data_IF_654580682551
#
_entry.id   IF_654580682551
#
_cell.length_a   1.000
_cell.length_b   1.000
_cell.length_c   1.000
_cell.angle_alpha   90.00
_cell.angle_beta   90.00
_cell.angle_gamma   90.00
#
_symmetry.space_group_name_H-M   'P 1'
#
loop_
_entity.id
_entity.type
_entity.pdbx_description
1 polymer ?
#
# COMPACT_ATOMS: atom_id res chain seq x y z
N UNK A 1 28.95 -11.15 7.25
CA UNK A 1 29.00 -9.61 6.98
C UNK A 1 27.60 -9.41 6.54
N UNK A 2 26.42 -9.55 6.75
CA UNK A 2 25.24 -8.97 6.53
C UNK A 2 25.18 -7.65 6.05
N UNK A 3 25.88 -6.81 5.00
CA UNK A 3 25.03 -5.48 4.80
C UNK A 3 23.43 -5.34 5.29
N UNK A 4 23.04 -5.25 6.33
CA UNK A 4 21.23 -4.77 6.24
C UNK A 4 21.18 -4.16 5.37
N UNK A 5 20.56 -4.55 4.77
CA UNK A 5 19.31 -3.27 3.88
C UNK A 5 18.41 -3.05 4.34
N UNK A 6 18.79 -1.64 4.69
CA UNK A 6 17.55 -1.01 6.09
C UNK A 6 16.70 -0.62 5.03
N UNK A 7 16.94 0.31 4.11
CA UNK A 7 15.85 0.43 2.82
C UNK A 7 15.84 0.20 1.66
N UNK A 8 15.71 -0.57 0.73
CA UNK A 8 15.61 -0.17 -0.54
C UNK A 8 14.15 -0.29 -1.62
N UNK A 9 14.14 0.53 -2.44
CA UNK A 9 13.15 0.72 -3.74
C UNK A 9 13.89 0.45 -4.93
N UNK A 10 13.08 -1.25 -5.75
CA UNK A 10 13.73 -1.81 -7.06
C UNK A 10 12.48 -1.59 -7.94
N UNK A 11 12.58 -1.26 -9.48
CA UNK A 11 12.00 -1.05 -10.19
C UNK A 11 12.15 -1.49 -11.34
N UNK A 12 11.25 -2.18 -11.85
CA UNK A 12 11.27 -2.69 -13.20
C UNK A 12 10.24 -2.19 -14.44
N UNK A 13 10.33 -1.82 -15.23
CA UNK A 13 9.54 -1.65 -16.54
C UNK A 13 10.07 -2.29 -17.94
N UNK A 14 8.88 -2.93 -18.44
CA UNK A 14 9.80 -3.16 -19.73
C UNK A 14 9.12 -2.38 -21.34
N UNK A 15 8.35 -0.91 -20.63
CA UNK A 15 7.77 -0.62 -21.83
C UNK A 15 8.19 -0.07 -22.89
N UNK A 16 9.80 0.26 -22.48
CA UNK A 16 11.14 0.92 -23.53
C UNK A 16 11.98 -0.18 -23.73
N UNK A 17 11.71 -1.30 -23.48
CA UNK A 17 13.03 -2.84 -23.55
C UNK A 17 12.51 -3.05 -25.05
N UNK A 18 13.81 -3.34 -25.26
CA UNK A 18 13.32 -4.40 -26.55
C UNK A 18 12.86 -5.88 -26.17
N UNK A 19 11.96 -6.12 -27.29
CA UNK A 19 11.48 -7.46 -26.65
C UNK A 19 12.33 -8.49 -26.40
N UNK A 20 13.60 -8.55 -27.38
CA UNK A 20 14.91 -9.87 -26.68
C UNK A 20 15.35 -9.25 -25.38
N UNK A 21 15.61 -8.33 -24.56
CA UNK A 21 15.69 -8.03 -23.68
C UNK A 21 15.30 -8.31 -22.29
N UNK A 22 13.78 -8.83 -22.42
CA UNK A 22 12.68 -8.07 -21.43
C UNK A 22 13.18 -9.13 -20.64
N UNK A 23 13.14 -10.38 -21.00
CA UNK A 23 13.34 -12.18 -20.26
C UNK A 23 14.74 -11.84 -19.07
N UNK A 24 15.97 -11.26 -19.90
CA UNK A 24 17.15 -11.36 -18.87
C UNK A 24 16.56 -10.17 -17.66
N UNK A 25 16.13 -9.52 -18.43
CA UNK A 25 15.91 -8.09 -17.55
C UNK A 25 14.60 -8.21 -16.20
N UNK A 26 14.02 -9.20 -16.59
CA UNK A 26 13.02 -9.93 -15.52
C UNK A 26 13.75 -10.59 -14.69
N UNK A 27 14.77 -11.83 -15.47
CA UNK A 27 15.04 -12.44 -14.56
C UNK A 27 16.17 -11.76 -13.73
N UNK A 28 16.84 -11.24 -13.70
CA UNK A 28 18.32 -10.36 -13.03
C UNK A 28 16.66 -9.54 -11.92
N UNK A 29 15.97 -8.66 -12.07
CA UNK A 29 15.10 -7.96 -11.20
C UNK A 29 14.11 -9.02 -10.41
N UNK A 30 13.85 -10.36 -10.44
CA UNK A 30 13.36 -11.47 -9.56
C UNK A 30 14.30 -12.31 -8.99
N UNK A 31 15.62 -12.59 -9.52
CA UNK A 31 17.46 -13.02 -8.85
C UNK A 31 17.30 -11.71 -7.82
N UNK A 32 17.58 -10.53 -7.98
CA UNK A 32 18.16 -9.72 -6.97
C UNK A 32 17.63 -8.92 -6.37
N UNK A 33 15.94 -8.99 -6.55
CA UNK A 33 15.02 -7.82 -6.21
C UNK A 33 13.53 -8.62 -5.52
N UNK A 34 13.21 -9.86 -5.68
CA UNK A 34 12.09 -10.75 -5.48
C UNK A 34 11.83 -11.80 -4.43
N UNK A 35 12.55 -13.10 -5.29
CA UNK A 35 11.92 -13.98 -4.25
C UNK A 35 13.15 -15.49 -5.19
N UNK A 36 14.38 -14.86 -5.77
CA UNK A 36 15.42 -15.44 -6.42
C UNK A 36 14.50 -17.12 -7.37
N UNK A 37 13.81 -16.62 -8.41
CA UNK A 37 13.49 -17.25 -9.66
C UNK A 37 13.94 -16.82 -11.01
N UNK A 38 13.69 -18.30 -11.92
CA UNK A 38 14.20 -18.56 -13.21
C UNK A 38 12.69 -17.20 -13.72
N UNK A 39 12.65 -17.10 -15.10
CA UNK A 39 11.81 -16.05 -15.94
C UNK A 39 11.99 -16.87 -16.93
N UNK A 40 10.84 -17.17 -17.70
CA UNK A 40 10.85 -17.98 -19.06
C UNK A 40 9.81 -17.10 -20.05
N UNK A 41 10.43 -17.20 -20.93
CA UNK A 41 9.10 -16.58 -22.22
C UNK A 41 7.72 -17.47 -22.37
N UNK A 42 6.61 -16.80 -22.45
CA UNK A 42 5.72 -18.15 -22.53
C UNK A 42 5.67 -17.38 -24.45
N UNK A 43 5.13 -18.99 -25.11
CA UNK A 43 5.45 -19.62 -26.47
C UNK A 43 4.12 -18.61 -27.06
N UNK A 44 4.18 -17.50 -27.90
CA UNK A 44 3.69 -17.21 -28.89
C UNK A 44 3.44 -15.59 -27.90
N UNK A 45 4.03 -14.99 -26.79
CA UNK A 45 3.21 -14.04 -26.67
C UNK A 45 4.72 -13.05 -25.89
N UNK A 46 4.36 -11.70 -26.67
CA UNK A 46 5.83 -11.34 -25.76
C UNK A 46 5.52 -10.73 -24.16
N UNK A 47 6.85 -10.71 -23.04
CA UNK A 47 6.74 -10.45 -21.94
C UNK A 47 6.65 -9.17 -21.54
N UNK A 48 5.84 -8.59 -20.84
CA UNK A 48 5.61 -7.15 -20.39
C UNK A 48 5.51 -7.51 -18.68
N UNK A 49 6.34 -6.18 -18.35
CA UNK A 49 6.30 -5.73 -17.14
C UNK A 49 6.07 -4.62 -16.11
N UNK A 50 5.53 -4.15 -15.30
CA UNK A 50 5.58 -2.89 -14.56
C UNK A 50 5.67 -3.39 -13.17
N UNK A 51 6.95 -3.60 -12.48
CA UNK A 51 6.83 -3.68 -11.14
C UNK A 51 7.89 -2.92 -10.17
N UNK A 52 7.14 -2.39 -8.55
CA UNK A 52 7.86 -1.96 -8.14
C UNK A 52 7.92 -2.76 -6.58
N UNK A 53 8.92 -3.37 -6.34
CA UNK A 53 9.70 -3.83 -5.28
C UNK A 53 10.24 -2.89 -4.01
N UNK A 54 9.80 -2.51 -2.52
CA UNK A 54 10.43 -2.13 -1.67
C UNK A 54 10.73 -3.22 -0.30
N UNK A 55 11.53 -3.27 -0.68
CA UNK A 55 12.45 -4.00 1.05
C UNK A 55 12.72 -3.15 1.40
N UNK A 56 12.35 -4.25 3.19
CA UNK A 56 11.84 -3.12 4.13
C UNK A 56 13.03 -3.92 4.95
N UNK A 57 12.96 -4.04 6.63
CA UNK A 57 13.24 -4.15 7.45
C UNK A 57 11.89 -5.33 7.81
N UNK A 58 12.17 -7.01 7.91
CA UNK A 58 10.99 -7.88 7.90
C UNK A 58 9.96 -7.72 7.16
N UNK A 59 10.19 -6.99 6.19
CA UNK A 59 8.88 -7.53 5.11
C UNK A 59 9.56 -6.57 3.55
N UNK A 60 9.01 -6.93 3.06
CA UNK A 60 8.92 -6.71 1.13
C UNK A 60 7.71 -6.50 0.39
N UNK A 61 7.67 -5.42 -0.18
CA UNK A 61 5.83 -5.03 -1.02
C UNK A 61 6.58 -5.03 -2.26
N UNK A 62 6.02 -6.01 -3.10
CA UNK A 62 5.69 -6.01 -4.66
C UNK A 62 4.72 -5.57 -5.60
N UNK A 63 4.21 -4.43 -5.71
CA UNK A 63 3.20 -4.13 -6.91
C UNK A 63 3.67 -4.03 -8.08
N UNK A 64 2.39 -4.27 -8.77
CA UNK A 64 2.81 -4.59 -10.22
C UNK A 64 1.85 -5.62 -10.93
N UNK A 65 2.85 -6.25 -11.98
CA UNK A 65 2.20 -6.44 -13.22
C UNK A 65 3.04 -7.31 -14.01
N UNK A 66 2.55 -9.10 -14.55
CA UNK A 66 3.93 -9.66 -15.27
C UNK A 66 2.62 -9.98 -16.61
N UNK A 67 3.07 -10.04 -17.92
CA UNK A 67 2.31 -11.04 -18.60
C UNK A 67 3.24 -11.77 -19.62
N UNK A 68 2.76 -12.97 -20.58
CA UNK A 68 4.09 -13.52 -21.37
C UNK A 68 5.01 -14.38 -21.07
N UNK A 69 5.02 -13.93 -19.67
CA UNK A 69 6.48 -14.89 -19.38
C UNK A 69 5.57 -16.09 -17.82
N UNK A 70 6.33 -17.01 -17.48
CA UNK A 70 6.47 -17.52 -16.15
C UNK A 70 7.46 -17.58 -15.35
N UNK A 71 6.99 -17.47 -14.10
CA UNK A 71 8.34 -16.89 -13.07
C UNK A 71 8.22 -18.48 -12.13
N UNK A 72 9.47 -18.91 -12.01
CA UNK A 72 9.73 -20.39 -11.22
C UNK A 72 10.67 -20.76 -10.36
N UNK A 73 10.49 -21.15 -8.70
CA UNK A 73 11.16 -20.89 -7.62
C UNK A 73 11.65 -22.52 -8.58
N UNK A 74 12.52 -22.74 -8.82
CA UNK A 74 12.90 -24.06 -8.98
C UNK A 74 13.46 -24.95 -7.83
N UNK A 75 13.89 -26.57 -7.52
CA UNK A 75 14.09 -27.13 -6.61
C UNK A 75 15.39 -26.91 -6.20
N UNK A 76 16.59 -26.11 -7.23
CA UNK A 76 17.72 -25.73 -7.24
C UNK A 76 17.97 -24.27 -6.37
N UNK A 77 17.26 -23.37 -6.65
CA UNK A 77 16.77 -22.08 -5.95
C UNK A 77 16.08 -22.09 -4.52
N UNK A 78 15.23 -23.13 -4.40
CA UNK A 78 14.67 -23.36 -2.79
C UNK A 78 15.91 -23.99 -1.94
N UNK A 79 16.72 -23.79 -2.69
CA UNK A 79 18.05 -24.84 -1.25
C UNK A 79 18.83 -23.23 -0.61
N UNK A 80 18.17 -22.20 -1.05
CA UNK A 80 19.51 -21.19 -0.51
C UNK A 80 18.94 -19.91 1.12
N UNK A 81 18.32 -21.32 1.45
CA UNK A 81 17.59 -21.23 2.80
C UNK A 81 16.50 -20.11 3.26
N UNK A 82 16.03 -19.55 2.20
CA UNK A 82 14.98 -18.50 2.17
C UNK A 82 14.28 -18.93 2.96
N UNK A 83 13.09 -18.72 3.81
CA UNK A 83 12.02 -19.27 4.74
C UNK A 83 10.84 -18.28 4.51
N UNK A 84 11.01 -17.51 3.90
CA UNK A 84 10.06 -16.00 4.04
C UNK A 84 8.55 -16.67 2.90
N UNK A 85 7.43 -16.06 3.81
CA UNK A 85 6.07 -16.07 3.52
C UNK A 85 5.71 -15.43 2.42
N UNK A 86 5.04 -15.65 1.40
CA UNK A 86 4.59 -14.21 0.94
C UNK A 86 3.36 -14.45 0.54
N UNK A 87 1.98 -13.51 0.91
CA UNK A 87 1.15 -13.45 0.22
C UNK A 87 0.83 -11.83 -0.52
N UNK A 88 0.54 -12.95 -1.76
CA UNK A 88 -0.11 -12.99 -3.02
C UNK A 88 -1.45 -12.56 -3.23
N UNK A 89 -1.68 -11.34 -3.86
CA UNK A 89 -3.21 -10.88 -4.03
C UNK A 89 -3.16 -10.47 -5.23
N UNK A 90 -4.37 -11.31 -6.07
CA UNK A 90 -4.36 -10.53 -7.23
C UNK A 90 -5.22 -9.71 -7.82
N UNK A 91 -5.12 -8.43 -7.61
CA UNK A 91 -5.44 -7.68 -8.50
C UNK A 91 -6.76 -7.37 -9.80
N UNK A 92 -5.81 -8.05 -10.88
CA UNK A 92 -6.59 -7.93 -11.79
C UNK A 92 -6.04 -8.57 -12.96
N UNK A 93 -6.64 -9.90 -13.85
CA UNK A 93 -6.79 -10.79 -14.43
C UNK A 93 -6.04 -11.93 -13.75
N UNK A 94 -6.03 -13.25 -14.63
CA UNK A 94 -5.70 -13.93 -13.67
C UNK A 94 -4.34 -14.63 -13.66
N UNK A 95 -4.41 -14.97 -11.82
CA UNK A 95 -2.77 -15.32 -12.06
C UNK A 95 -3.06 -16.92 -11.58
N UNK A 96 -2.17 -17.57 -12.47
CA UNK A 96 -1.96 -19.28 -11.97
C UNK A 96 -0.46 -19.56 -11.20
N UNK A 97 -0.92 -20.49 -9.94
CA UNK A 97 0.11 -20.77 -8.77
C UNK A 97 -0.24 -21.94 -8.96
N UNK A 98 0.97 -22.32 -8.67
CA UNK A 98 1.18 -23.89 -8.53
C UNK A 98 2.19 -24.50 -7.39
N UNK A 99 2.28 -25.08 -6.65
CA UNK A 99 2.93 -24.94 -4.94
C UNK A 99 2.40 -26.13 -4.12
N UNK A 100 3.36 -26.99 -3.82
CA UNK A 100 2.81 -28.30 -3.00
C UNK A 100 1.95 -29.26 -3.52
N UNK A 101 1.79 -29.40 -4.76
CA UNK A 101 1.06 -30.03 -5.96
C UNK A 101 -0.04 -29.51 -6.00
N UNK A 102 -0.74 -28.04 -5.79
CA UNK A 102 -1.75 -27.45 -5.86
C UNK A 102 -1.66 -26.75 -7.14
N UNK A 103 -2.72 -26.52 -8.13
CA UNK A 103 -3.17 -25.35 -8.50
C UNK A 103 -3.80 -25.08 -8.70
N UNK A 104 -3.42 -23.36 -8.52
CA UNK A 104 -4.74 -22.47 -8.33
C UNK A 104 -5.17 -21.56 -9.57
N UNK A 105 -5.63 -20.77 -9.71
CA UNK A 105 -6.20 -19.82 -11.14
C UNK A 105 -6.68 -18.50 -9.92
N UNK A 106 -5.93 -18.10 -9.24
CA UNK A 106 -6.74 -16.25 -8.60
C UNK A 106 -7.36 -15.78 -9.36
N UNK A 107 -8.42 -15.27 -8.98
CA UNK A 107 -8.98 -14.24 -9.46
C UNK A 107 -8.56 -12.67 -9.14
N UNK A 108 -9.27 -11.80 -9.45
CA UNK A 108 -9.47 -10.57 -9.14
C UNK A 108 -9.54 -10.36 -7.85
N UNK A 109 -8.83 -9.73 -6.59
CA UNK A 109 -9.47 -9.71 -5.35
C UNK A 109 -9.08 -10.78 -4.67
N UNK A 110 -8.91 -12.48 -5.01
CA UNK A 110 -8.43 -13.20 -3.85
C UNK A 110 -7.22 -12.79 -3.94
N UNK A 111 -6.56 -13.95 -2.07
CA UNK A 111 -5.76 -13.83 -2.39
C UNK A 111 -4.88 -15.63 -2.24
N UNK A 112 -4.07 -15.96 -1.77
CA UNK A 112 -2.75 -17.30 -1.16
C UNK A 112 -1.93 -16.31 -0.84
N UNK A 113 -1.17 -17.40 0.41
CA UNK A 113 0.11 -17.31 0.92
C UNK A 113 0.76 -18.58 0.34
N UNK A 114 2.00 -18.12 -0.37
CA UNK A 114 3.11 -19.35 -0.15
C UNK A 114 4.50 -19.36 0.46
N UNK A 115 4.89 -20.68 0.22
CA UNK A 115 6.70 -20.37 0.90
C UNK A 115 7.80 -20.45 -0.16
N UNK A 116 8.69 -19.59 0.45
CA UNK A 116 9.63 -19.63 -0.38
C UNK A 116 10.58 -20.60 -0.69
N UNK A 117 10.42 -22.06 0.19
CA UNK A 117 10.81 -22.68 0.72
C UNK A 117 10.06 -24.37 -0.35
N UNK A 118 9.42 -23.79 -0.72
CA UNK A 118 8.20 -24.93 -1.65
C UNK A 118 8.73 -24.14 -3.17
N UNK A 119 8.97 -24.96 -4.21
CA UNK A 119 8.49 -25.24 -5.56
C UNK A 119 7.33 -24.54 -5.82
N UNK A 120 7.28 -23.56 -6.83
CA UNK A 120 6.44 -22.45 -6.64
C UNK A 120 6.75 -21.83 -8.45
N UNK A 121 5.27 -22.18 -9.04
CA UNK A 121 5.30 -21.48 -10.39
C UNK A 121 4.10 -20.64 -10.36
N UNK A 122 4.83 -19.42 -10.91
CA UNK A 122 3.42 -17.88 -11.17
C UNK A 122 3.36 -17.88 -12.96
N UNK A 123 1.87 -17.86 -13.02
CA UNK A 123 1.79 -17.55 -14.80
C UNK A 123 0.79 -16.70 -14.73
N UNK A 124 0.99 -15.53 -15.85
CA UNK A 124 -0.33 -14.68 -16.02
C UNK A 124 -0.81 -14.66 -17.44
N UNK A 125 -2.10 -15.36 -17.38
CA UNK A 125 -2.34 -15.33 -19.28
C UNK A 125 -2.70 -14.15 -20.17
N UNK A 126 -2.68 -12.93 -19.30
CA UNK A 126 -3.23 -11.72 -19.59
C UNK A 126 -2.96 -10.21 -19.02
N UNK A 127 -2.42 -9.83 -19.59
CA UNK A 127 -1.92 -8.48 -18.16
C UNK A 127 -3.10 -8.20 -17.32
N UNK A 128 -1.79 -8.12 -15.97
CA UNK A 128 -2.80 -7.97 -14.61
C UNK A 128 -1.96 -7.64 -13.56
N UNK A 129 -2.20 -7.15 -12.56
CA UNK A 129 -1.62 -6.72 -11.39
C UNK A 129 -1.57 -7.66 -9.85
N UNK A 130 -0.69 -7.30 -9.91
CA UNK A 130 -0.54 -8.14 -7.87
C UNK A 130 -0.15 -7.23 -7.00
N UNK A 131 -0.46 -7.75 -5.51
CA UNK A 131 0.33 -7.10 -4.67
C UNK A 131 0.88 -8.20 -3.64
N UNK A 132 1.81 -8.05 -3.63
CA UNK A 132 2.85 -8.93 -2.48
C UNK A 132 2.96 -8.56 -1.34
N UNK A 133 2.64 -9.10 -0.23
CA UNK A 133 3.55 -9.24 1.24
C UNK A 133 4.28 -10.08 1.32
N UNK A 134 5.54 -10.13 1.40
CA UNK A 134 6.70 -11.54 2.02
C UNK A 134 7.47 -10.81 3.03
N UNK A 135 7.16 -11.89 4.32
CA UNK A 135 7.51 -11.17 5.68
C UNK A 135 8.40 -13.12 6.20
N UNK A 136 9.78 -12.81 6.95
CA UNK A 136 9.85 -14.34 7.29
C UNK A 136 9.10 -15.08 8.25
N UNK A 137 9.28 -16.02 7.39
CA UNK A 137 8.54 -17.48 8.84
C UNK A 137 8.68 -17.02 10.25
N UNK A 138 9.94 -16.54 10.48
CA UNK A 138 10.02 -16.44 12.34
C UNK A 138 9.05 -15.23 12.70
N UNK A 139 8.62 -13.72 11.74
CA UNK A 139 8.01 -12.91 12.37
C UNK A 139 6.69 -13.74 12.15
N UNK A 140 5.98 -14.30 11.53
CA UNK A 140 4.87 -14.64 11.04
C UNK A 140 4.34 -15.83 11.94
N UNK A 141 5.11 -16.94 11.87
CA UNK A 141 4.83 -17.78 12.53
C UNK A 141 3.89 -17.64 13.84
N UNK A 142 4.66 -16.83 15.20
CA UNK A 142 4.28 -16.29 16.32
C UNK A 142 2.87 -16.14 16.56
N UNK A 143 2.69 -15.53 15.45
CA UNK A 143 1.50 -14.68 15.48
C UNK A 143 -0.07 -15.30 15.36
N UNK A 144 0.43 -16.48 14.35
CA UNK A 144 -0.90 -17.33 13.69
C UNK A 144 -1.12 -18.80 14.60
N UNK A 145 -2.02 -19.79 14.03
CA UNK A 145 -2.51 -21.06 14.79
C UNK A 145 -1.34 -21.81 13.89
N UNK A 146 -1.34 -21.89 12.78
CA UNK A 146 -0.46 -22.77 11.89
C UNK A 146 -0.25 -22.81 10.52
N UNK A 147 0.84 -22.21 10.23
CA UNK A 147 1.58 -21.95 8.79
C UNK A 147 1.29 -22.23 8.06
N UNK A 148 1.56 -23.44 7.85
CA UNK A 148 1.40 -24.64 6.89
C UNK A 148 0.09 -24.82 6.32
N UNK A 149 -0.98 -24.78 7.60
CA UNK A 149 -2.94 -24.97 7.32
C UNK A 149 -2.60 -23.51 6.17
N UNK A 150 -2.29 -22.34 6.12
CA UNK A 150 -2.29 -21.50 5.80
C UNK A 150 -2.24 -20.91 4.23
N UNK A 151 -1.29 -21.90 4.30
CA UNK A 151 0.21 -21.87 2.97
C UNK A 151 -1.27 -22.93 1.65
N UNK A 152 -1.41 -21.89 0.59
CA UNK A 152 -2.19 -22.50 -0.40
C UNK A 152 -3.69 -22.25 -0.21
N UNK A 153 -4.24 -22.03 0.72
CA UNK A 153 -5.41 -21.25 1.33
C UNK A 153 -5.98 -20.38 0.11
N UNK A 154 -7.08 -20.54 -1.10
CA UNK A 154 -7.51 -19.64 -1.14
C UNK A 154 -8.36 -18.70 -0.16
N UNK A 155 -8.01 -17.06 -0.04
CA UNK A 155 -8.50 -15.81 0.58
C UNK A 155 -9.81 -15.47 -0.10
N UNK A 156 -10.78 -15.06 -0.32
CA UNK A 156 -12.06 -14.72 -0.79
C UNK A 156 -11.43 -13.24 -0.61
N UNK A 157 -12.27 -12.67 -2.26
CA UNK A 157 -12.02 -10.83 -1.85
C UNK A 157 -12.89 -10.31 -0.86
N UNK A 158 -14.06 -10.76 -0.31
CA UNK A 158 -15.22 -10.54 0.63
C UNK A 158 -14.77 -10.23 2.06
N UNK A 159 -13.00 -10.58 1.93
CA UNK A 159 -12.30 -10.57 3.62
C UNK A 159 -12.18 -8.83 3.62
N UNK A 160 -12.45 -8.69 4.59
CA UNK A 160 -12.38 -7.35 4.81
C UNK A 160 -10.95 -7.17 5.46
N UNK A 161 -10.25 -7.95 6.04
CA UNK A 161 -8.88 -7.67 6.82
C UNK A 161 -7.94 -7.70 5.53
N UNK A 162 -8.34 -8.85 4.42
CA UNK A 162 -7.37 -8.50 3.33
C UNK A 162 -7.35 -7.16 2.46
N UNK A 163 -8.80 -6.76 2.15
CA UNK A 163 -9.12 -5.77 1.74
C UNK A 163 -8.47 -4.19 2.66
N UNK A 164 -8.35 -3.94 3.77
CA UNK A 164 -7.67 -3.36 5.00
C UNK A 164 -6.27 -3.27 4.74
N UNK A 165 -5.59 -4.39 4.88
CA UNK A 165 -4.10 -4.69 4.70
C UNK A 165 -2.98 -4.07 3.03
N UNK A 166 -4.05 -4.42 2.28
CA UNK A 166 -3.61 -3.70 0.61
C UNK A 166 -3.93 -2.38 0.94
N UNK A 167 -5.40 -1.34 1.44
CA UNK A 167 -5.17 -0.77 0.93
C UNK A 167 -4.38 0.26 2.10
N UNK A 168 -3.72 -0.40 3.22
CA UNK A 168 -2.77 0.32 4.40
C UNK A 168 -1.51 0.32 3.60
N UNK A 169 -1.00 -0.55 2.73
CA UNK A 169 0.21 -0.60 2.06
C UNK A 169 0.08 -0.04 1.06
N UNK A 170 -0.52 0.21 -0.29
CA UNK A 170 -0.46 0.94 -1.04
C UNK A 170 -0.51 2.41 -0.24
N UNK A 171 -1.35 2.55 0.58
CA UNK A 171 -1.01 3.90 1.46
C UNK A 171 0.42 4.30 1.53
N UNK A 172 0.97 3.31 2.49
CA UNK A 172 2.21 3.84 3.22
C UNK A 172 3.39 3.90 1.79
N UNK A 173 3.38 3.10 0.52
CA UNK A 173 3.81 3.48 -0.41
C UNK A 173 3.76 4.60 -1.36
N UNK A 174 2.71 5.82 -1.34
CA UNK A 174 1.59 6.55 -1.75
C UNK A 174 2.29 8.05 -1.44
N UNK A 175 2.02 7.33 0.43
CA UNK A 175 2.73 8.38 0.99
C UNK A 175 4.33 8.42 1.69
N UNK A 176 4.87 7.75 1.17
CA UNK A 176 6.30 7.80 1.06
C UNK A 176 7.06 7.54 2.47
N UNK A 177 5.76 6.91 3.30
CA UNK A 177 6.11 6.59 4.57
C UNK A 177 7.29 5.34 5.20
N UNK A 178 7.48 5.30 4.17
CA UNK A 178 9.05 4.46 4.35
C UNK A 178 10.33 5.19 4.59
N UNK A 179 10.03 6.73 3.96
CA UNK A 179 11.50 7.06 3.87
C UNK A 179 11.84 7.87 5.57
N UNK A 180 11.29 8.07 6.42
CA UNK A 180 11.66 8.27 7.56
C UNK A 180 11.27 6.59 8.31
N UNK A 181 12.91 6.65 9.45
CA UNK A 181 12.93 5.32 9.85
C UNK A 181 11.98 4.84 10.52
N UNK A 182 11.67 5.80 11.89
CA UNK A 182 10.20 5.65 12.63
C UNK A 182 9.52 5.05 12.16
N UNK A 183 8.50 5.85 11.47
CA UNK A 183 7.30 5.63 10.47
C UNK A 183 7.44 4.45 9.73
N UNK A 184 8.57 3.71 8.99
CA UNK A 184 9.03 2.81 8.08
C UNK A 184 8.89 1.58 9.42
N UNK A 185 9.49 1.62 10.50
CA UNK A 185 9.27 1.03 11.46
C UNK A 185 7.89 0.26 12.10
N UNK A 186 7.24 1.28 12.08
CA UNK A 186 5.83 1.55 12.66
C UNK A 186 4.88 0.68 11.77
N UNK A 187 5.05 1.08 10.67
CA UNK A 187 4.78 0.53 9.35
C UNK A 187 4.46 -0.84 9.04
N UNK A 188 5.99 -1.36 9.30
CA UNK A 188 6.08 -2.75 9.01
C UNK A 188 4.97 -3.48 9.87
N UNK A 189 5.61 -3.07 11.23
CA UNK A 189 4.71 -3.73 12.35
C UNK A 189 3.21 -3.95 12.13
N UNK A 190 2.57 -2.87 11.67
CA UNK A 190 1.22 -2.68 11.24
C UNK A 190 1.03 -3.45 10.35
N UNK A 191 1.99 -3.76 9.18
CA UNK A 191 1.83 -4.77 8.10
C UNK A 191 1.70 -6.16 8.69
N UNK A 192 2.75 -6.44 9.38
CA UNK A 192 2.45 -7.75 10.29
C UNK A 192 0.90 -8.02 10.94
N UNK A 193 0.92 -7.06 12.06
CA UNK A 193 -0.41 -7.40 12.39
C UNK A 193 -1.77 -7.21 11.37
N UNK A 194 -1.82 -7.18 10.42
CA UNK A 194 -2.52 -7.21 9.21
C UNK A 194 -2.66 -8.92 8.39
N UNK A 195 -1.38 -8.56 8.24
CA UNK A 195 -1.15 -10.03 7.73
C UNK A 195 -1.54 -11.30 8.76
N UNK A 196 -1.39 -11.21 9.84
CA UNK A 196 -1.54 -12.17 10.68
C UNK A 196 -3.07 -12.22 11.12
N UNK A 197 -3.87 -11.12 11.34
CA UNK A 197 -5.46 -10.63 11.26
C UNK A 197 -5.94 -11.48 10.08
N UNK A 198 -5.79 -11.59 8.88
CA UNK A 198 -5.85 -12.52 7.66
C UNK A 198 -5.92 -13.52 7.74
N UNK A 199 -4.48 -13.81 8.21
CA UNK A 199 -4.30 -15.59 8.29
C UNK A 199 -5.01 -16.33 9.38
N UNK A 200 -5.28 -15.52 10.21
CA UNK A 200 -6.40 -15.93 11.67
C UNK A 200 -5.41 -16.04 12.67
N UNK A 201 -4.91 -14.98 13.58
CA UNK A 201 -4.30 -14.37 14.09
C UNK A 201 -4.98 -15.08 15.56
N UNK A 202 -3.78 -15.65 16.18
CA UNK A 202 -4.52 -16.33 17.85
C UNK A 202 -4.23 -15.25 18.70
N UNK A 203 -5.15 -15.52 19.91
CA UNK A 203 -5.70 -15.14 20.59
C UNK A 203 -5.08 -12.93 21.41
N UNK A 204 -4.05 -13.12 21.98
CA UNK A 204 -3.23 -12.09 22.55
C UNK A 204 -2.74 -11.58 20.82
N UNK A 205 -2.48 -12.02 19.78
CA UNK A 205 -2.09 -11.38 19.04
C UNK A 205 -3.00 -10.69 18.21
N UNK A 206 -4.24 -11.38 18.26
CA UNK A 206 -5.41 -10.52 17.39
C UNK A 206 -6.18 -9.79 18.37
N UNK A 207 -5.89 -9.38 19.67
CA UNK A 207 -6.29 -8.37 20.34
C UNK A 207 -4.99 -7.22 20.11
N UNK A 208 -3.76 -7.74 19.68
CA UNK A 208 -3.21 -6.39 19.71
C UNK A 208 -2.58 -5.44 18.53
N UNK A 209 -3.11 -6.79 17.58
CA UNK A 209 -3.22 -6.32 15.89
C UNK A 209 -4.75 -5.30 15.49
N UNK A 210 -5.54 -5.99 16.42
CA UNK A 210 -6.90 -4.58 16.82
C UNK A 210 -6.33 -3.36 17.29
N UNK A 211 -5.73 -3.48 17.97
CA UNK A 211 -5.13 -2.54 18.79
C UNK A 211 -4.30 -1.53 18.18
N UNK A 212 -3.56 -2.20 17.09
CA UNK A 212 -2.43 -0.86 16.74
C UNK A 212 -2.93 -1.18 15.20
N UNK A 213 -2.38 -2.32 14.29
CA UNK A 213 -2.72 -2.41 13.26
C UNK A 213 -3.83 -1.95 12.26
N UNK A 214 -5.07 -2.26 13.19
CA UNK A 214 -6.54 -2.20 12.66
C UNK A 214 -6.49 -0.54 12.51
N UNK A 215 -6.28 -0.38 14.01
CA UNK A 215 -6.55 1.37 14.55
C UNK A 215 -5.86 2.31 13.32
N UNK A 216 -4.72 1.76 13.16
CA UNK A 216 -3.49 2.47 12.66
C UNK A 216 -4.15 2.61 10.80
N UNK A 217 -4.79 1.42 10.41
CA UNK A 217 -5.26 1.34 8.49
C UNK A 217 -6.21 1.78 8.61
N UNK A 218 -7.02 1.53 9.65
CA UNK A 218 -8.38 2.23 9.54
C UNK A 218 -8.38 4.12 9.77
N UNK A 219 -7.28 4.53 10.61
CA UNK A 219 -7.25 6.11 10.38
C UNK A 219 -6.51 6.48 9.12
N UNK A 220 -5.55 5.85 9.04
CA UNK A 220 -5.27 5.96 7.55
C UNK A 220 -6.46 6.02 6.26
N UNK A 221 -7.04 4.83 6.41
CA UNK A 221 -8.08 5.09 5.25
C UNK A 221 -8.81 6.21 5.58
N UNK A 222 -9.12 6.82 6.70
CA UNK A 222 -9.81 8.16 6.96
C UNK A 222 -9.26 9.52 5.99
N UNK A 223 -8.14 9.21 6.83
CA UNK A 223 -7.20 10.31 6.00
C UNK A 223 -7.06 10.54 4.83
N UNK A 224 -6.96 9.60 3.86
CA UNK A 224 -7.51 9.48 2.12
C UNK A 224 -8.30 9.97 1.94
N UNK A 225 -9.69 9.28 2.48
CA UNK A 225 -11.40 9.97 2.00
C UNK A 225 -10.70 11.04 2.52
N UNK A 226 -10.81 12.09 3.25
CA UNK A 226 -10.61 13.39 4.24
C UNK A 226 -10.00 14.19 2.90
N UNK A 227 -9.21 13.65 2.70
CA UNK A 227 -8.07 14.11 1.56
C UNK A 227 -8.59 14.45 -0.09
N UNK A 228 -9.22 13.32 -0.21
CA UNK A 228 -9.49 13.28 -1.61
C UNK A 228 -11.21 14.06 -1.57
N UNK A 229 -11.53 14.16 -0.53
CA UNK A 229 -12.79 14.95 -0.50
C UNK A 229 -12.99 16.33 0.24
N UNK A 230 -12.13 16.47 0.48
CA UNK A 230 -11.80 17.98 1.81
C UNK A 230 -12.68 19.25 1.33
N UNK A 231 -12.58 19.10 0.28
CA UNK A 231 -13.51 20.18 -0.87
C UNK A 231 -14.61 20.48 -0.49
N UNK A 232 -15.50 19.38 -0.31
CA UNK A 232 -16.66 19.31 0.03
C UNK A 232 -16.91 19.95 1.64
N UNK A 233 -17.92 20.70 1.48
CA UNK A 233 -18.23 22.18 2.49
C UNK A 233 -19.30 21.03 3.69
N UNK A 234 -20.34 20.36 2.94
CA UNK A 234 -20.72 19.09 3.69
C UNK A 234 -19.78 18.10 4.23
N UNK A 235 -18.78 18.06 4.03
CA UNK A 235 -17.97 16.76 4.87
C UNK A 235 -18.05 16.66 6.03
N UNK A 236 -18.51 15.39 6.83
CA UNK A 236 -18.78 15.65 7.93
C UNK A 236 -17.98 14.24 8.51
N UNK A 237 -17.79 13.70 10.02
CA UNK A 237 -16.99 12.79 10.61
C UNK A 237 -18.52 12.17 10.50
N UNK A 238 -19.53 11.75 10.14
CA UNK A 238 -20.51 10.71 9.79
C UNK A 238 -20.51 9.97 8.52
N UNK A 239 -20.62 11.37 7.68
CA UNK A 239 -20.32 10.47 6.34
C UNK A 239 -18.90 9.80 6.01
N UNK A 240 -18.04 10.06 6.75
CA UNK A 240 -16.31 9.17 6.25
C UNK A 240 -16.82 8.14 7.41
N UNK A 241 -17.55 8.18 8.60
CA UNK A 241 -17.25 7.13 9.00
C UNK A 241 -18.63 5.99 8.67
N UNK A 242 -19.10 6.51 7.84
CA UNK A 242 -20.56 5.74 7.40
C UNK A 242 -19.59 4.87 5.80
N UNK A 243 -18.71 5.65 4.82
CA UNK A 243 -17.46 5.13 4.03
C UNK A 243 -16.84 4.28 4.64
N UNK A 244 -16.65 3.95 5.84
CA UNK A 244 -15.61 3.15 6.38
C UNK A 244 -16.04 2.31 7.31
N UNK A 245 -17.53 1.80 7.51
CA UNK A 245 -18.34 1.10 8.22
C UNK A 245 -17.75 1.05 9.90
N UNK A 246 -17.80 2.15 10.34
CA UNK A 246 -17.44 2.60 11.76
C UNK A 246 -18.14 3.45 12.40
N UNK A 247 -18.48 3.69 13.74
CA UNK A 247 -19.12 4.56 14.00
C UNK A 247 -18.53 5.85 14.19
N UNK A 248 -18.79 7.18 14.14
CA UNK A 248 -18.66 8.66 14.49
C UNK A 248 -17.85 8.57 15.90
N UNK A 249 -17.97 8.17 16.70
CA UNK A 249 -17.35 8.04 18.19
C UNK A 249 -16.27 7.10 17.90
N UNK A 250 -16.04 6.09 17.52
CA UNK A 250 -14.90 5.09 17.00
C UNK A 250 -13.74 6.24 16.37
N UNK A 251 -14.11 7.06 15.01
CA UNK A 251 -13.55 7.74 14.23
C UNK A 251 -12.79 8.60 14.99
N UNK A 252 -13.75 9.49 15.60
CA UNK A 252 -13.05 10.41 16.42
C UNK A 252 -11.97 10.10 18.00
N UNK A 253 -12.37 9.19 18.33
CA UNK A 253 -11.43 8.15 19.11
C UNK A 253 -10.08 7.74 18.07
N UNK A 254 -10.17 7.58 16.73
CA UNK A 254 -8.74 7.41 15.98
C UNK A 254 -8.20 8.33 15.81
N UNK A 255 -8.93 9.52 15.36
CA UNK A 255 -7.90 10.79 15.35
C UNK A 255 -7.37 11.58 17.16
N UNK A 256 -8.45 11.38 17.89
CA UNK A 256 -8.06 11.63 19.42
C UNK A 256 -6.33 10.72 19.43
N UNK A 257 -6.80 9.30 19.25
CA UNK A 257 -5.02 9.14 19.23
C UNK A 257 -3.69 9.21 18.73
N UNK A 258 -3.98 9.92 17.16
CA UNK A 258 -3.82 10.09 16.67
C UNK A 258 -2.77 11.78 16.95
N UNK A 259 -3.32 12.60 17.85
CA UNK A 259 -3.16 13.63 18.21
C UNK A 259 -3.82 14.93 17.75
N UNK A 260 -5.34 14.68 16.53
CA UNK A 260 -5.77 15.38 16.27
C UNK A 260 -6.93 15.32 16.62
N UNK A 261 -8.06 16.24 15.83
CA UNK A 261 -9.24 15.96 15.43
C UNK A 261 -9.60 15.57 14.23
N UNK A 262 -10.87 15.36 14.12
CA UNK A 262 -11.52 15.03 12.50
C UNK A 262 -11.46 16.67 12.03
N UNK A 263 -12.01 17.57 12.59
CA UNK A 263 -12.30 18.85 12.14
C UNK A 263 -10.69 19.98 11.98
N UNK A 264 -9.56 19.05 12.91
CA UNK A 264 -8.45 19.63 12.82
C UNK A 264 -7.71 19.39 11.30
N UNK A 265 -7.95 18.05 11.50
CA UNK A 265 -7.22 17.41 10.56
C UNK A 265 -8.12 17.64 9.13
N UNK A 266 -9.39 18.03 9.13
CA UNK A 266 -9.96 18.36 7.65
C UNK A 266 -9.57 20.10 7.11
N UNK A 267 -10.06 20.67 8.23
CA UNK A 267 -9.12 22.30 8.29
C UNK A 267 -8.05 21.95 7.83
N UNK A 268 -7.07 21.41 7.83
CA UNK A 268 -5.65 21.57 7.85
C UNK A 268 -5.08 20.84 6.15
N UNK A 269 -5.67 20.12 5.85
CA UNK A 269 -6.51 19.17 4.32
C UNK A 269 -6.67 20.54 3.50
N UNK A 270 -7.83 21.59 3.86
CA UNK A 270 -8.23 22.19 3.04
C UNK A 270 -7.50 23.23 2.74
N UNK A 271 -7.09 23.96 3.91
CA UNK A 271 -6.03 25.06 3.85
C UNK A 271 -4.57 24.47 2.86
N UNK A 272 -4.39 23.09 3.11
CA UNK A 272 -2.77 22.67 2.06
C UNK A 272 -3.61 22.84 0.88
N UNK A 273 -4.34 22.50 0.22
CA UNK A 273 -5.36 22.16 -0.91
C UNK A 273 -5.05 24.03 -1.15
N UNK A 274 -5.53 24.55 -0.63
CA UNK A 274 -5.93 26.04 -0.77
C UNK A 274 -4.28 26.95 -1.36
N UNK A 275 -3.50 26.61 -0.80
CA UNK A 275 -2.42 26.94 -0.83
C UNK A 275 -1.64 26.36 -2.39
N UNK A 276 -1.81 25.06 -2.64
CA UNK A 276 -1.10 24.55 -3.92
C UNK A 276 -2.28 25.03 -4.75
N UNK A 277 -3.48 25.69 -4.76
CA UNK A 277 -4.42 26.41 -5.80
C UNK A 277 -3.71 27.82 -5.91
N UNK A 278 -3.29 28.45 -4.67
CA UNK A 278 -2.88 29.77 -5.08
C UNK A 278 -1.35 29.77 -5.48
N UNK A 279 -0.90 28.79 -6.21
CA UNK A 279 0.85 29.19 -6.33
C UNK A 279 0.69 28.09 -7.98
N UNK A 280 -0.32 27.69 -8.40
CA UNK A 280 -0.60 26.54 -9.08
C UNK A 280 -1.23 27.87 -10.64
N UNK A 281 -0.49 28.26 -11.62
CA UNK A 281 -0.71 29.23 -12.63
C UNK A 281 -1.87 28.94 -13.11
N UNK A 282 -2.72 28.21 -13.39
CA UNK A 282 -4.07 27.98 -13.62
C UNK A 282 -4.75 28.68 -13.04
N UNK A 283 -4.75 28.81 -11.69
CA UNK A 283 -5.83 29.58 -10.96
C UNK A 283 -5.38 31.15 -10.76
N UNK A 284 -4.62 31.59 -11.36
CA UNK A 284 -4.01 32.54 -11.33
C UNK A 284 -4.80 34.33 -11.15
N UNK A 285 -6.12 33.75 -11.39
CA UNK A 285 -6.90 35.11 -12.34
C UNK A 285 -8.15 34.75 -10.99
N UNK A 286 -8.05 33.61 -10.13
CA UNK A 286 -9.55 33.42 -9.04
C UNK A 286 -9.01 34.08 -7.83
N UNK A 287 -10.46 34.64 -7.48
CA UNK A 287 -9.98 35.09 -5.97
C UNK A 287 -9.48 34.34 -5.02
N UNK A 288 -8.93 34.50 -4.06
CA UNK A 288 -8.96 34.24 -3.11
C UNK A 288 -9.96 34.24 -2.09
N UNK A 289 -10.97 34.54 -2.23
CA UNK A 289 -12.57 34.33 -1.75
C UNK A 289 -13.19 33.45 -2.49
N UNK A 290 -13.01 33.15 -4.01
CA UNK A 290 -13.51 31.81 -4.38
C UNK A 290 -12.64 30.75 -4.12
N UNK A 291 -11.50 30.94 -3.90
CA UNK A 291 -10.39 29.77 -3.70
C UNK A 291 -10.99 29.21 -2.32
N UNK A 292 -11.31 30.08 -1.44
CA UNK A 292 -11.17 29.46 -0.03
C UNK A 292 -12.92 28.51 0.21
N UNK A 293 -14.12 29.18 -0.62
CA UNK A 293 -15.31 28.22 -0.59
C UNK A 293 -15.16 27.31 -2.00
N UNK A 294 -14.06 27.05 -2.49
CA UNK A 294 -13.96 25.71 -3.21
C UNK A 294 -13.31 24.75 -2.24
N UNK A 295 -12.12 25.32 -1.93
CA UNK A 295 -11.61 24.07 -0.69
C UNK A 295 -12.66 24.13 0.40
N UNK A 296 -14.06 24.23 0.46
CA UNK A 296 -14.72 24.09 1.33
C UNK A 296 -14.88 24.79 2.73
N UNK A 297 -14.47 25.69 2.66
CA UNK A 297 -14.67 27.26 3.58
C UNK A 297 -16.15 27.26 3.55
N UNK A 298 -16.47 27.68 4.49
CA UNK A 298 -17.91 28.76 4.33
C UNK A 298 -17.83 29.85 4.92
N UNK A 299 -16.59 30.27 5.26
CA UNK A 299 -16.20 31.60 6.31
C UNK A 299 -15.02 31.61 5.66
N UNK A 300 -14.97 32.84 5.18
CA UNK A 300 -13.98 33.82 4.37
C UNK A 300 -12.71 34.30 5.95
N UNK A 301 -13.42 34.51 6.78
CA UNK A 301 -12.12 35.17 7.89
C UNK A 301 -11.62 34.05 8.46
N UNK A 302 -12.98 32.76 8.90
CA UNK A 302 -12.00 31.81 9.26
C UNK A 302 -11.08 31.38 8.66
N UNK A 303 -11.18 31.24 7.12
CA UNK A 303 -10.16 30.40 6.44
C UNK A 303 -8.91 31.31 6.52
N UNK A 304 -9.21 32.88 6.56
CA UNK A 304 -7.78 33.50 6.37
C UNK A 304 -6.94 33.19 7.98
N UNK A 305 -8.18 33.16 8.98
CA UNK A 305 -6.99 33.04 10.09
C UNK A 305 -6.45 31.21 10.23
N UNK A 306 -6.80 30.23 9.52
CA UNK A 306 -6.38 29.16 9.55
C UNK A 306 -5.12 28.85 8.87
N UNK A 307 -5.26 29.86 7.50
CA UNK A 307 -4.26 29.74 6.57
C UNK A 307 -3.09 30.25 7.53
N UNK A 308 -3.57 31.29 7.89
CA UNK A 308 -1.71 32.41 8.71
C UNK A 308 -1.33 31.76 9.65
N UNK A 309 -1.94 30.78 10.44
CA UNK A 309 -2.16 30.09 11.29
C UNK A 309 -0.75 28.79 10.72
N UNK A 310 -1.45 28.55 9.75
CA UNK A 310 -0.53 27.32 9.21
C UNK A 310 0.89 27.38 8.37
N UNK A 311 0.60 28.45 7.79
CA UNK A 311 1.50 29.19 6.98
C UNK A 311 2.73 30.39 7.13
N UNK A 312 1.92 30.92 8.23
CA UNK A 312 2.72 31.93 8.65
C UNK A 312 2.81 33.43 7.99
N UNK A 313 1.70 33.28 6.65
CA UNK A 313 1.53 34.65 5.58
C UNK A 313 0.09 34.11 5.34
N UNK A 314 -0.16 35.74 4.86
CA UNK A 314 -1.55 35.44 4.12
C UNK A 314 -2.07 34.72 2.82
N UNK A 315 -3.41 34.25 2.33
CA UNK A 315 -3.75 34.03 1.01
C UNK A 315 -2.40 34.98 0.05
N UNK A 316 -3.23 36.03 -0.13
CA UNK A 316 -2.78 37.19 -0.66
C UNK A 316 -1.00 37.24 -1.16
N UNK A 317 -0.06 37.01 -0.20
CA UNK A 317 1.29 37.02 0.39
C UNK A 317 1.87 35.84 -0.70
N UNK A 318 0.99 34.78 -0.22
CA UNK A 318 1.33 33.89 -0.92
C UNK A 318 1.50 33.85 -2.24
N UNK A 319 0.10 34.17 -2.95
CA UNK A 319 -0.39 34.32 -4.13
C UNK A 319 1.05 35.56 -5.00
N UNK A 320 0.69 36.27 -4.18
CA UNK A 320 2.24 37.41 -5.17
C UNK A 320 3.71 36.99 -5.21
N UNK A 321 4.28 35.63 -4.26
CA UNK A 321 5.40 35.29 -4.41
C UNK A 321 6.47 35.79 -3.37
N UNK A 322 5.58 36.52 -2.37
CA UNK A 322 6.61 37.57 -1.13
C UNK A 322 7.11 36.29 -0.25
N UNK A 323 6.29 35.31 -0.23
CA UNK A 323 6.63 34.01 0.77
C UNK A 323 6.97 32.41 -0.17
N UNK A 324 8.15 32.04 -0.16
CA UNK A 324 8.50 30.51 -0.42
C UNK A 324 7.39 29.49 -0.45
#
# INVERSE_FOLDING_TARGET
>A
MNSQIDFSVLNVSTIEIPESERIPLLRDFYCRGVLKAEVEARNGKPAAANFTSHILPEAQLLMGGLCGARVIRTRQLVADGDDSLALIVNRSGVLGISERGHDLALRAGQAVLTSAEDVTTFERLSLGSCFSLRVPRRVLAPMIVDVDDAVMRVMPESSTGLRLLVDYAMTLVREKAFDTPALRQLAVGHLHDLLALVLGATGETRELAGRRGVKAARLQKAKVSIANNCWRQDLSVTAVAQELGVTPRYLQRLFEADGKTFSSFLTEQRVKRAHRMLREPEYAERTVSSIAYDVGFGDLSYFNRCFRRTYGATPSDVRSGEVP
#
